data_IF_641058164693
#
_entry.id   IF_641058164693
#
_cell.length_a   1.000
_cell.length_b   1.000
_cell.length_c   1.000
_cell.angle_alpha   90.00
_cell.angle_beta   90.00
_cell.angle_gamma   90.00
#
_symmetry.space_group_name_H-M   'P 1'
#
loop_
_entity.id
_entity.type
_entity.pdbx_description
1 polymer ?
#
# COMPACT_ATOMS: atom_id res chain seq x y z
N UNK A 1 -47.68 -3.21 -3.47
CA UNK A 1 -47.59 -3.17 -2.44
C UNK A 1 -46.97 -4.47 -1.73
N UNK A 2 -46.05 -4.96 -1.94
CA UNK A 2 -45.48 -6.23 -1.49
C UNK A 2 -45.10 -6.16 -0.17
N UNK A 3 -46.10 -6.25 0.93
CA UNK A 3 -45.57 -6.72 2.20
C UNK A 3 -44.14 -8.07 2.17
N UNK A 4 -43.27 -7.78 2.50
CA UNK A 4 -42.84 -9.14 2.35
C UNK A 4 -42.19 -9.80 4.15
N UNK A 5 -42.93 -11.10 3.80
CA UNK A 5 -43.22 -11.58 5.15
C UNK A 5 -41.89 -11.84 5.48
N UNK A 6 -41.14 -11.62 6.83
CA UNK A 6 -40.09 -11.98 6.98
C UNK A 6 -40.24 -13.49 7.36
N UNK A 7 -39.24 -14.32 7.25
CA UNK A 7 -38.80 -15.76 7.29
C UNK A 7 -38.59 -15.34 8.62
N UNK A 8 -39.10 -16.44 9.50
CA UNK A 8 -39.19 -17.14 11.10
C UNK A 8 -37.98 -16.81 11.19
N UNK A 9 -36.72 -17.63 10.71
CA UNK A 9 -35.05 -17.62 10.49
C UNK A 9 -34.49 -16.84 10.86
N UNK A 10 -34.84 -15.17 10.23
CA UNK A 10 -34.40 -13.50 10.25
C UNK A 10 -33.71 -13.66 11.69
N UNK A 11 -32.56 -13.60 11.48
CA UNK A 11 -32.17 -13.33 12.89
C UNK A 11 -32.78 -11.95 13.48
N UNK A 12 -32.91 -11.44 14.31
CA UNK A 12 -33.46 -9.91 15.39
C UNK A 12 -32.73 -8.90 14.53
N UNK A 13 -32.86 -8.47 14.68
CA UNK A 13 -32.22 -6.97 14.30
C UNK A 13 -30.81 -6.59 15.72
N UNK A 14 -31.81 -7.15 16.82
CA UNK A 14 -31.28 -6.89 18.03
C UNK A 14 -29.57 -7.73 18.17
N UNK A 15 -30.12 -8.93 17.61
CA UNK A 15 -28.68 -9.83 17.26
C UNK A 15 -27.26 -9.66 16.37
N UNK A 16 -27.81 -8.78 15.39
CA UNK A 16 -27.25 -8.07 13.92
C UNK A 16 -26.71 -6.76 14.64
N UNK A 17 -27.77 -6.30 15.23
CA UNK A 17 -26.40 -5.23 16.09
C UNK A 17 -25.66 -5.56 17.53
N UNK A 18 -25.64 -6.89 17.95
CA UNK A 18 -24.71 -7.05 18.40
C UNK A 18 -23.56 -7.44 18.18
N UNK A 19 -23.48 -8.37 17.16
CA UNK A 19 -22.83 -9.20 16.34
C UNK A 19 -22.12 -8.47 15.15
N UNK A 20 -22.52 -7.12 14.87
CA UNK A 20 -22.31 -6.41 13.59
C UNK A 20 -20.98 -5.41 14.41
N UNK A 21 -20.81 -5.16 15.38
CA UNK A 21 -19.52 -4.11 15.96
C UNK A 21 -18.54 -4.76 16.36
N UNK A 22 -18.74 -6.48 16.73
CA UNK A 22 -17.27 -6.80 16.72
C UNK A 22 -17.06 -7.66 15.44
N UNK A 23 -17.86 -7.59 14.55
CA UNK A 23 -16.95 -8.32 13.25
C UNK A 23 -16.73 -6.89 12.68
N UNK A 24 -16.89 -5.48 12.63
CA UNK A 24 -16.79 -4.52 12.20
C UNK A 24 -15.19 -4.07 12.51
N UNK A 25 -14.87 -3.94 14.22
CA UNK A 25 -13.93 -3.81 15.07
C UNK A 25 -13.03 -4.95 14.61
N UNK A 26 -12.64 -6.27 14.30
CA UNK A 26 -12.32 -7.01 13.63
C UNK A 26 -12.09 -6.90 11.85
N UNK A 27 -12.53 -6.35 11.51
CA UNK A 27 -12.70 -6.24 9.87
C UNK A 27 -11.54 -4.89 9.84
N UNK A 28 -11.50 -3.80 10.80
CA UNK A 28 -10.50 -2.38 11.00
C UNK A 28 -9.69 -2.91 11.53
N UNK A 29 -9.24 -3.80 12.15
CA UNK A 29 -8.13 -4.22 13.27
C UNK A 29 -7.42 -5.09 12.35
N UNK A 30 -8.05 -6.02 11.03
CA UNK A 30 -7.08 -6.38 10.37
C UNK A 30 -7.14 -6.02 8.76
N UNK A 31 -7.52 -5.11 8.79
CA UNK A 31 -6.73 -3.93 7.80
C UNK A 31 -5.98 -3.16 8.17
N UNK A 32 -6.11 -2.12 9.67
CA UNK A 32 -4.92 -1.85 9.49
C UNK A 32 -4.14 -2.72 10.10
N UNK A 33 -3.70 -3.90 10.96
CA UNK A 33 -2.46 -4.60 10.95
C UNK A 33 -2.31 -4.67 9.14
N UNK A 34 -2.37 -5.06 8.37
CA UNK A 34 -2.39 -4.97 6.86
C UNK A 34 -1.53 -3.73 6.47
N UNK A 35 -2.11 -2.66 6.72
CA UNK A 35 -1.71 -1.46 6.23
C UNK A 35 -0.64 -1.11 7.13
N UNK A 36 -0.51 -1.09 8.11
CA UNK A 36 0.53 -1.36 9.57
C UNK A 36 1.86 -1.98 8.62
N UNK A 37 1.84 -3.31 8.22
CA UNK A 37 2.20 -4.33 7.87
C UNK A 37 3.26 -3.71 6.01
N UNK A 38 2.35 -3.36 5.76
CA UNK A 38 2.79 -2.26 4.26
C UNK A 38 3.65 -1.17 4.42
N UNK A 39 2.96 -0.64 5.71
CA UNK A 39 4.01 0.66 5.81
C UNK A 39 5.11 0.76 6.18
N UNK A 40 5.42 -0.25 7.18
CA UNK A 40 6.38 -1.04 7.93
C UNK A 40 7.65 -1.52 7.12
N UNK A 41 6.69 -1.87 5.97
CA UNK A 41 7.87 -2.75 4.91
C UNK A 41 8.64 -1.59 3.96
N UNK A 42 7.83 -0.78 3.49
CA UNK A 42 8.09 0.21 2.93
C UNK A 42 9.46 1.71 3.61
N UNK A 43 8.92 1.47 5.10
CA UNK A 43 9.83 2.15 5.96
C UNK A 43 11.01 1.31 6.22
N UNK A 44 10.87 0.19 6.33
CA UNK A 44 12.45 -0.90 6.05
C UNK A 44 13.22 -0.57 5.18
N UNK A 45 13.08 0.09 4.20
CA UNK A 45 14.16 1.17 3.28
C UNK A 45 14.08 1.86 3.28
N UNK A 46 14.02 2.62 4.15
CA UNK A 46 14.59 3.93 4.60
C UNK A 46 16.28 3.79 5.62
N UNK A 47 16.34 3.18 6.34
CA UNK A 47 17.77 2.92 6.46
C UNK A 47 18.30 2.35 5.33
N UNK A 48 18.19 1.22 4.49
CA UNK A 48 18.66 1.04 3.20
C UNK A 48 19.40 2.20 2.39
N UNK A 49 18.37 3.28 2.49
CA UNK A 49 18.05 4.40 1.09
C UNK A 49 19.48 5.66 2.15
N UNK A 50 19.13 5.35 3.59
CA UNK A 50 20.19 6.30 4.32
C UNK A 50 21.73 5.49 3.94
N UNK A 51 21.68 4.15 4.16
CA UNK A 51 22.94 3.45 3.63
C UNK A 51 23.91 4.26 2.41
N UNK A 52 23.15 4.49 1.59
CA UNK A 52 23.20 4.61 0.34
C UNK A 52 23.87 6.63 0.20
N UNK A 53 22.74 7.18 1.61
CA UNK A 53 23.37 8.30 1.25
C UNK A 53 24.62 8.72 2.28
N UNK A 54 24.60 7.47 2.98
CA UNK A 54 26.15 7.70 4.30
C UNK A 54 27.70 7.07 3.80
N UNK A 55 27.44 6.14 3.20
CA UNK A 55 28.76 5.35 2.80
C UNK A 55 29.39 5.95 0.93
N UNK A 56 30.49 6.28 1.39
CA UNK A 56 31.28 6.49 -0.01
C UNK A 56 31.76 5.47 -0.30
N UNK A 57 31.79 5.00 -1.27
CA UNK A 57 31.01 5.57 -2.45
C UNK A 57 29.71 5.43 -2.75
N UNK A 58 29.08 6.42 -2.88
CA UNK A 58 27.45 6.89 -3.03
C UNK A 58 27.01 6.42 -4.32
N UNK A 59 27.08 4.78 -4.32
CA UNK A 59 26.86 3.78 -5.18
C UNK A 59 25.73 2.93 -5.21
N UNK A 60 24.58 2.78 -5.76
CA UNK A 60 23.71 1.70 -6.00
C UNK A 60 23.97 0.46 -6.66
N UNK A 61 23.68 -0.33 -6.35
CA UNK A 61 24.10 -1.88 -7.34
C UNK A 61 23.13 -1.62 -8.16
N UNK A 62 22.49 -1.92 -9.22
CA UNK A 62 21.78 -1.86 -10.59
C UNK A 62 20.72 -2.96 -10.12
N UNK A 63 21.20 -4.54 -9.17
CA UNK A 63 20.49 -5.02 -9.07
C UNK A 63 19.52 -4.48 -8.31
N UNK A 64 19.55 -3.72 -7.26
CA UNK A 64 19.02 -3.23 -6.19
C UNK A 64 18.66 -2.48 -6.56
N UNK A 65 18.86 -1.19 -7.43
CA UNK A 65 18.23 -0.27 -7.91
C UNK A 65 16.53 -0.76 -8.48
N UNK A 66 16.98 -2.11 -9.72
CA UNK A 66 15.96 -2.25 -10.30
C UNK A 66 14.81 -3.41 -9.28
N UNK A 67 15.18 -3.89 -8.10
CA UNK A 67 14.41 -4.07 -7.14
C UNK A 67 13.82 -3.10 -6.51
N UNK A 68 14.01 -1.96 -6.37
CA UNK A 68 13.45 -0.76 -5.43
C UNK A 68 12.57 0.10 -6.87
N UNK A 69 12.73 -0.16 -8.10
CA UNK A 69 11.91 -0.31 -9.35
C UNK A 69 10.76 -0.84 -8.87
N UNK A 70 10.66 -1.87 -9.08
CA UNK A 70 9.64 -3.03 -9.05
C UNK A 70 8.88 -2.95 -7.94
N UNK A 71 9.56 -2.57 -6.81
CA UNK A 71 8.66 -2.38 -6.13
C UNK A 71 7.81 -1.43 -6.17
N UNK A 72 8.51 0.12 -6.65
CA UNK A 72 7.67 1.10 -6.70
C UNK A 72 6.34 0.77 -7.72
N UNK A 73 6.72 0.13 -8.38
CA UNK A 73 5.60 -0.68 -9.97
C UNK A 73 4.95 -1.09 -9.27
N UNK A 74 4.72 -2.38 -8.31
CA UNK A 74 4.06 -3.04 -7.19
C UNK A 74 3.02 -2.61 -6.24
N UNK A 75 3.49 -0.98 -5.86
CA UNK A 75 2.55 0.06 -4.76
C UNK A 75 1.69 0.55 -5.55
N UNK A 76 2.55 0.56 -7.01
CA UNK A 76 1.59 1.68 -7.98
C UNK A 76 0.24 1.21 -8.44
N UNK A 77 0.63 -0.47 -8.52
CA UNK A 77 -0.45 -1.24 -9.08
C UNK A 77 -1.48 -1.35 -7.57
N UNK A 78 -1.01 -1.78 -6.35
CA UNK A 78 -1.65 -1.58 -5.48
C UNK A 78 -2.32 -0.12 -4.90
N UNK A 79 -2.09 0.99 -5.55
CA UNK A 79 -2.90 1.99 -5.05
C UNK A 79 -3.72 1.89 -6.42
N UNK A 80 -3.24 1.69 -7.61
CA UNK A 80 -4.54 1.83 -9.08
C UNK A 80 -5.24 0.78 -8.31
N UNK A 81 -5.15 -0.04 -7.79
CA UNK A 81 -6.18 -1.83 -7.36
C UNK A 81 -7.19 -0.58 -6.38
N UNK A 82 -6.74 -0.23 -5.72
CA UNK A 82 -7.99 0.70 -3.97
C UNK A 82 -8.64 1.57 -5.01
N UNK A 83 -7.71 2.15 -5.96
CA UNK A 83 -8.47 2.74 -6.55
C UNK A 83 -9.78 3.23 -7.12
N UNK A 84 -9.52 1.70 -7.86
CA UNK A 84 -10.34 1.25 -9.18
C UNK A 84 -11.43 0.18 -8.03
N UNK A 85 -10.93 0.14 -7.23
CA UNK A 85 -11.89 -1.28 -6.26
C UNK A 85 -13.44 -0.52 -6.32
N UNK A 86 -13.94 0.66 -6.15
CA UNK A 86 -15.68 0.68 -5.90
C UNK A 86 -16.02 0.66 -7.69
N UNK A 87 -15.36 0.55 -8.39
CA UNK A 87 -16.11 0.49 -9.87
C UNK A 87 -16.10 -1.03 -10.30
N UNK A 88 -15.41 -1.92 -9.45
CA UNK A 88 -15.63 -3.76 -10.04
C UNK A 88 -16.85 -4.22 -8.48
N UNK A 89 -16.48 -3.79 -7.25
CA UNK A 89 -17.03 -4.17 -5.86
C UNK A 89 -18.26 -2.83 -5.40
N UNK A 90 -19.26 -3.87 -5.23
CA UNK A 90 -20.35 -3.07 -4.56
C UNK A 90 -19.97 -2.75 -2.79
N UNK A 91 -19.24 -3.60 -2.03
CA UNK A 91 -19.19 -3.75 -0.94
C UNK A 91 -17.56 -3.12 -0.58
N UNK A 92 -17.97 -1.55 0.28
CA UNK A 92 -16.68 -1.14 0.30
C UNK A 92 -16.12 -1.95 1.51
N UNK A 93 -14.56 -2.37 1.32
CA UNK A 93 -13.44 -2.88 2.67
C UNK A 93 -13.37 -2.04 3.91
N UNK A 94 -13.45 -1.82 4.67
CA UNK A 94 -13.31 -1.37 5.91
C UNK A 94 -11.94 -1.23 5.82
N UNK A 95 -11.58 0.38 5.93
CA UNK A 95 -10.11 0.61 5.67
C UNK A 95 -9.32 1.10 4.24
N UNK A 96 -10.45 1.05 3.25
CA UNK A 96 -9.87 1.26 1.49
C UNK A 96 -9.24 2.74 1.97
N UNK A 97 -9.70 3.98 2.85
CA UNK A 97 -9.15 4.93 2.92
C UNK A 97 -7.71 5.02 3.59
N UNK A 98 -7.60 3.78 4.45
CA UNK A 98 -5.78 4.03 5.21
C UNK A 98 -4.94 2.99 3.93
N UNK A 99 -5.33 2.22 3.09
CA UNK A 99 -4.90 1.62 2.43
C UNK A 99 -4.46 2.77 1.05
N UNK A 100 -5.14 3.75 0.59
CA UNK A 100 -4.82 4.54 -0.46
C UNK A 100 -3.83 5.18 0.31
N UNK A 101 -4.30 5.99 1.17
CA UNK A 101 -3.19 6.64 2.21
C UNK A 101 -1.72 6.20 2.47
N UNK A 102 -1.91 5.23 3.10
CA UNK A 102 -0.14 4.33 2.54
C UNK A 102 0.27 4.34 1.34
N UNK A 103 -0.22 3.87 0.45
CA UNK A 103 0.19 3.34 -0.66
C UNK A 103 0.60 4.77 -1.75
N UNK A 104 -0.09 5.87 -1.23
CA UNK A 104 0.53 7.14 -1.66
C UNK A 104 1.31 7.67 -0.87
N UNK A 105 1.74 7.32 0.51
CA UNK A 105 2.77 7.69 0.80
C UNK A 105 4.02 7.00 1.04
N UNK A 106 3.85 5.73 0.33
CA UNK A 106 4.86 4.90 -0.11
C UNK A 106 5.26 5.46 -1.63
N UNK A 107 4.55 5.84 -2.33
CA UNK A 107 4.77 5.64 -3.99
C UNK A 107 5.92 7.21 -3.60
N UNK A 108 5.34 8.29 -2.87
CA UNK A 108 6.23 9.66 -2.78
C UNK A 108 7.47 9.65 -2.29
N UNK A 109 7.38 8.43 -1.62
CA UNK A 109 8.75 8.23 -0.60
C UNK A 109 10.08 7.64 -1.71
N UNK A 110 9.24 6.66 -2.69
CA UNK A 110 9.72 6.00 -3.88
C UNK A 110 10.50 6.45 -4.96
N UNK A 111 9.03 8.04 -5.25
CA UNK A 111 9.66 8.63 -6.57
C UNK A 111 10.84 9.31 -6.48
N UNK A 112 11.60 9.62 -5.20
CA UNK A 112 13.10 10.53 -5.11
C UNK A 112 14.10 9.54 -5.81
N UNK A 113 13.75 8.36 -5.15
CA UNK A 113 14.53 7.48 -5.80
C UNK A 113 14.51 6.97 -7.16
N UNK A 114 13.43 6.61 -7.66
CA UNK A 114 12.76 6.66 -9.29
C UNK A 114 13.49 7.19 -9.99
N UNK A 115 13.54 9.18 -9.68
CA UNK A 115 13.67 10.05 -10.42
C UNK A 115 15.33 9.55 -10.80
N UNK A 116 16.17 9.35 -9.82
CA UNK A 116 17.60 8.65 -10.06
C UNK A 116 18.02 7.58 -10.38
N UNK A 117 17.38 6.60 -10.38
CA UNK A 117 17.33 5.57 -11.06
C UNK A 117 16.99 5.70 -12.36
N UNK A 118 15.89 5.96 -12.91
CA UNK A 118 15.51 6.74 -14.27
C UNK A 118 17.03 7.37 -14.94
N UNK A 119 17.47 8.28 -14.31
CA UNK A 119 18.23 9.17 -14.45
C UNK A 119 19.40 8.36 -15.26
N UNK A 120 19.89 7.73 -13.99
CA UNK A 120 21.13 6.79 -14.04
C UNK A 120 21.05 5.80 -15.44
N UNK A 121 19.68 5.58 -15.48
CA UNK A 121 19.56 3.95 -17.05
C UNK A 121 19.85 4.93 -17.95
N UNK A 122 18.95 6.00 -17.92
CA UNK A 122 18.94 6.96 -19.46
C UNK A 122 20.58 7.27 -19.95
N UNK A 123 21.49 7.75 -19.02
CA UNK A 123 22.78 7.66 -18.80
C UNK A 123 23.68 6.57 -19.68
N UNK A 124 23.05 5.44 -19.19
CA UNK A 124 23.85 4.10 -19.60
C UNK A 124 24.85 3.73 -18.29
N UNK A 125 24.75 4.46 -16.88
CA UNK A 125 25.15 4.32 -16.07
C UNK A 125 24.99 2.75 -15.20
N UNK A 126 26.28 1.88 -15.53
CA UNK A 126 26.24 0.63 -14.61
C UNK A 126 25.46 0.84 -13.24
N UNK A 127 26.42 1.63 -12.19
CA UNK A 127 25.77 2.38 -11.10
C UNK A 127 24.79 3.82 -10.67
N UNK A 128 23.95 3.68 -10.03
CA UNK A 128 23.26 4.63 -9.85
C UNK A 128 24.00 5.99 -8.90
N UNK A 129 24.39 6.68 -9.15
CA UNK A 129 24.90 7.74 -8.50
C UNK A 129 23.77 9.20 -7.81
N UNK A 130 23.64 8.67 -6.69
CA UNK A 130 22.83 9.86 -5.68
C UNK A 130 23.37 10.61 -5.52
N UNK A 131 22.71 12.13 -5.84
CA UNK A 131 23.31 13.57 -5.77
C UNK A 131 23.73 14.07 -4.33
N UNK A 132 24.04 14.73 -3.75
CA UNK A 132 24.81 15.87 -2.70
C UNK A 132 23.89 15.36 -1.55
#
# INVERSE_FOLDING_TARGET
MFILRRSPHAPSIGDVARYGNGRLVTGMLLSFWECFNDSVLALALLPQLQMFYSRRPRKVTNLLGTFVAMLFCARTLAFIYWLSFPLFHRSQPTGRGIHLATEALNILILLDFLYYYVRAKLSGQEDIALPI
#
